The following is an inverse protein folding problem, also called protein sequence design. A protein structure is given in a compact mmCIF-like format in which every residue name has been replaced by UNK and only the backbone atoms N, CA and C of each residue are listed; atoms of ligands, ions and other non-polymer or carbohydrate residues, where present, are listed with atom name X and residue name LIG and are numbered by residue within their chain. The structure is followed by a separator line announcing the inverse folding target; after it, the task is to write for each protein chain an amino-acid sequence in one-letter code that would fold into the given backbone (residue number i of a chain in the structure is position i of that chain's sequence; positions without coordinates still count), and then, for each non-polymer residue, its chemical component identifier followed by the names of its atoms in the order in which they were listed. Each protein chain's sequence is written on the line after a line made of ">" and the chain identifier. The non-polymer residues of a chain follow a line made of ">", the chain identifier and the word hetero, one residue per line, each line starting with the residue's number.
data_IF_948587059904
#
_entry.id   IF_948587059904
#
_cell.length_a   1.000
_cell.length_b   1.000
_cell.length_c   1.000
_cell.angle_alpha   90.00
_cell.angle_beta   90.00
_cell.angle_gamma   90.00
#
_symmetry.space_group_name_H-M   'P 1'
#
loop_
_entity.id
_entity.type
_entity.pdbx_description
1 polymer ?
#
# COMPACT_ATOMS: atom_id res chain seq x y z
N UNK A 1 -14.40 -45.74 10.28
CA UNK A 1 -13.53 -45.70 8.66
C UNK A 1 -12.34 -44.74 9.58
N UNK A 2 -10.94 -45.16 8.77
CA UNK A 2 -10.30 -44.10 8.77
C UNK A 2 -9.78 -43.11 7.81
N UNK A 3 -9.25 -42.28 8.27
CA UNK A 3 -9.42 -41.11 6.95
C UNK A 3 -7.76 -41.05 5.97
N UNK A 4 -8.08 -40.93 4.89
CA UNK A 4 -6.53 -41.36 4.23
C UNK A 4 -5.79 -39.97 4.97
N UNK A 5 -4.47 -40.63 4.89
CA UNK A 5 -3.93 -39.52 5.30
C UNK A 5 -3.03 -39.59 4.12
N UNK A 6 -3.34 -38.50 3.00
CA UNK A 6 -2.14 -38.23 1.38
C UNK A 6 -0.99 -37.56 2.54
N UNK A 7 0.33 -37.91 1.96
CA UNK A 7 1.75 -37.62 1.43
C UNK A 7 2.02 -37.02 0.90
N UNK A 8 3.22 -35.86 0.84
CA UNK A 8 3.69 -34.92 -0.34
C UNK A 8 3.78 -35.21 -1.47
N UNK A 9 4.19 -36.71 -1.45
CA UNK A 9 4.14 -37.21 -2.78
C UNK A 9 3.00 -37.48 -3.44
N UNK A 10 1.85 -37.72 -2.70
CA UNK A 10 -0.01 -37.72 -3.34
C UNK A 10 -0.24 -36.21 -3.67
N UNK A 11 -0.20 -35.16 -2.78
CA UNK A 11 -0.61 -33.93 -2.92
C UNK A 11 0.54 -33.61 -4.28
N UNK A 12 1.49 -33.72 -4.35
CA UNK A 12 2.29 -33.22 -5.56
C UNK A 12 1.39 -33.88 -7.07
N UNK A 13 1.37 -35.57 -6.96
CA UNK A 13 0.79 -35.52 -7.83
C UNK A 13 -0.50 -35.59 -8.13
N UNK A 14 -1.73 -34.92 -7.31
CA UNK A 14 -2.81 -34.36 -7.39
C UNK A 14 -2.93 -33.63 -8.36
N UNK A 15 -1.72 -32.61 -7.44
CA UNK A 15 -1.64 -31.32 -8.44
C UNK A 15 -1.23 -30.97 -9.65
N UNK A 16 -0.29 -32.21 -10.15
CA UNK A 16 0.48 -32.37 -11.30
C UNK A 16 -0.82 -33.11 -12.49
N UNK A 17 -1.80 -33.99 -11.65
CA UNK A 17 -2.52 -33.89 -12.85
C UNK A 17 -4.07 -33.39 -12.87
N UNK A 18 -4.09 -32.34 -11.88
CA UNK A 18 -5.52 -31.32 -12.17
C UNK A 18 -4.56 -30.19 -13.20
N UNK A 19 -3.62 -29.95 -13.00
CA UNK A 19 -2.76 -28.78 -13.78
C UNK A 19 -2.90 -29.27 -14.99
N UNK A 20 -2.52 -30.83 -15.44
CA UNK A 20 -2.24 -31.75 -16.88
C UNK A 20 -3.18 -31.50 -17.55
N UNK A 21 -4.68 -32.00 -16.29
CA UNK A 21 -5.90 -31.78 -16.95
C UNK A 21 -6.93 -30.33 -17.29
N UNK A 22 -6.27 -29.41 -16.78
CA UNK A 22 -6.57 -28.16 -17.16
C UNK A 22 -5.72 -27.43 -17.99
N UNK A 23 -4.47 -28.38 -18.59
CA UNK A 23 -3.86 -27.55 -19.27
C UNK A 23 -4.48 -28.29 -20.70
N UNK A 24 -5.35 -29.22 -21.04
CA UNK A 24 -5.59 -29.75 -22.03
C UNK A 24 -7.10 -29.21 -22.14
N UNK A 25 -7.77 -28.36 -21.26
CA UNK A 25 -8.80 -27.31 -21.44
C UNK A 25 -8.54 -26.14 -22.31
N UNK A 26 -7.13 -25.92 -21.72
CA UNK A 26 -6.96 -24.33 -22.71
C UNK A 26 -6.80 -24.28 -24.12
N UNK A 27 -7.70 -23.31 -24.27
CA UNK A 27 -7.86 -22.77 -25.53
C UNK A 27 -6.34 -22.62 -26.17
N UNK A 28 -6.29 -23.40 -27.33
CA UNK A 28 -4.76 -23.01 -28.13
C UNK A 28 -4.86 -21.92 -28.53
N UNK A 29 -5.55 -21.02 -29.09
CA UNK A 29 -5.53 -19.44 -28.75
C UNK A 29 -6.73 -18.53 -27.72
N UNK A 30 -5.85 -17.53 -27.73
CA UNK A 30 -5.81 -16.55 -26.59
C UNK A 30 -7.56 -15.62 -27.02
N UNK A 31 -7.81 -15.96 -28.89
CA UNK A 31 -8.67 -15.19 -28.98
C UNK A 31 -10.15 -16.12 -29.05
N UNK A 32 -9.89 -17.62 -28.89
CA UNK A 32 -11.27 -18.73 -29.19
C UNK A 32 -12.31 -18.81 -27.54
N UNK A 33 -13.38 -17.98 -27.87
CA UNK A 33 -14.73 -18.65 -27.60
C UNK A 33 -14.25 -20.13 -26.45
N UNK A 34 -14.43 -19.88 -24.96
CA UNK A 34 -14.40 -20.74 -24.58
C UNK A 34 -15.97 -21.98 -24.83
N UNK A 35 -15.25 -22.82 -24.91
CA UNK A 35 -15.97 -23.47 -25.63
C UNK A 35 -17.24 -24.32 -24.16
N UNK A 36 -18.12 -23.63 -23.67
CA UNK A 36 -18.52 -23.83 -22.36
C UNK A 36 -19.81 -23.41 -21.84
N UNK A 37 -20.91 -22.37 -22.73
CA UNK A 37 -21.73 -21.60 -22.71
C UNK A 37 -23.17 -22.11 -23.24
N UNK A 38 -24.29 -22.53 -21.92
CA UNK A 38 -25.61 -23.54 -22.26
C UNK A 38 -26.17 -21.89 -23.43
N UNK A 39 -26.56 -22.48 -24.64
CA UNK A 39 -27.32 -21.63 -25.84
C UNK A 39 -28.62 -21.22 -24.89
N UNK A 40 -29.09 -20.14 -24.59
CA UNK A 40 -30.27 -19.81 -24.33
C UNK A 40 -31.05 -19.61 -25.71
N UNK A 41 -31.86 -20.39 -25.68
CA UNK A 41 -32.90 -20.68 -27.25
C UNK A 41 -33.84 -19.60 -27.09
N UNK A 42 -34.27 -18.70 -27.79
CA UNK A 42 -35.39 -17.60 -27.93
C UNK A 42 -36.28 -18.70 -29.42
N UNK A 43 -37.18 -18.74 -28.61
CA UNK A 43 -38.39 -19.64 -29.99
C UNK A 43 -39.31 -20.06 -28.92
N UNK A 44 -40.52 -19.51 -28.43
CA UNK A 44 -41.92 -19.51 -28.93
C UNK A 44 -42.59 -20.91 -28.82
N UNK A 45 -43.42 -20.87 -27.92
CA UNK A 45 -45.27 -21.44 -28.09
C UNK A 45 -45.92 -23.42 -27.40
N UNK A 46 -46.45 -23.24 -26.75
CA UNK A 46 -47.12 -23.92 -26.80
C UNK A 46 -47.12 -24.75 -25.29
N UNK A 47 -48.84 -24.61 -24.93
CA UNK A 47 -49.26 -25.16 -23.44
C UNK A 47 -49.12 -27.13 -23.83
N UNK A 48 -48.84 -27.60 -22.25
CA UNK A 48 -49.65 -28.57 -22.05
C UNK A 48 -49.39 -29.01 -20.39
N UNK A 49 -50.23 -29.08 -19.47
CA UNK A 49 -50.19 -29.51 -18.18
C UNK A 49 -49.33 -30.78 -18.29
N UNK A 50 -48.60 -31.23 -17.20
CA UNK A 50 -49.32 -32.32 -16.38
C UNK A 50 -47.59 -32.10 -15.41
N UNK A 51 -47.96 -31.84 -13.71
CA UNK A 51 -47.54 -32.67 -12.29
C UNK A 51 -46.67 -33.72 -13.02
N UNK A 52 -44.99 -33.30 -12.37
CA UNK A 52 -44.62 -34.45 -11.44
C UNK A 52 -43.63 -34.04 -10.55
N UNK A 53 -43.76 -34.10 -9.44
CA UNK A 53 -43.01 -34.46 -8.42
C UNK A 53 -41.48 -34.99 -7.97
N UNK A 54 -40.39 -34.50 -8.54
CA UNK A 54 -39.33 -35.60 -7.68
C UNK A 54 -38.68 -34.29 -7.33
N UNK A 55 -38.69 -35.09 -5.57
CA UNK A 55 -37.89 -34.69 -4.36
C UNK A 55 -36.41 -35.24 -4.93
N UNK A 56 -35.07 -34.43 -4.68
CA UNK A 56 -33.79 -35.53 -3.97
C UNK A 56 -33.18 -34.21 -4.28
N UNK A 57 -31.81 -34.35 -3.44
CA UNK A 57 -31.09 -33.55 -2.66
C UNK A 57 -30.06 -32.61 -3.02
N UNK A 58 -29.65 -31.78 -2.16
CA UNK A 58 -28.17 -30.86 -2.78
C UNK A 58 -27.15 -31.35 -1.76
N UNK A 59 -26.12 -32.20 -1.71
CA UNK A 59 -25.25 -32.60 -1.04
C UNK A 59 -24.17 -31.53 -1.80
N UNK A 60 -23.91 -30.72 -0.82
CA UNK A 60 -22.91 -29.56 -0.46
C UNK A 60 -21.60 -30.15 0.17
N UNK A 61 -20.84 -30.61 -0.27
CA UNK A 61 -19.61 -31.10 0.72
C UNK A 61 -18.33 -29.64 0.77
N UNK A 62 -18.81 -29.01 1.73
CA UNK A 62 -17.70 -27.58 2.42
C UNK A 62 -16.77 -28.97 3.22
N UNK A 63 -15.55 -28.67 2.72
CA UNK A 63 -14.24 -29.17 3.25
C UNK A 63 -13.49 -28.02 3.84
N UNK A 64 -14.30 -27.68 4.74
CA UNK A 64 -13.06 -26.73 5.72
C UNK A 64 -12.11 -27.75 6.49
N UNK A 65 -10.72 -26.83 6.30
CA UNK A 65 -9.60 -28.08 6.90
C UNK A 65 -9.46 -26.97 8.14
N UNK A 66 -9.76 -27.11 9.16
CA UNK A 66 -9.52 -26.99 10.31
C UNK A 66 -7.94 -27.42 11.22
N UNK A 67 -6.83 -26.36 11.37
CA UNK A 67 -5.96 -26.66 11.79
C UNK A 67 -5.82 -26.18 13.20
N UNK A 68 -5.46 -27.45 14.40
CA UNK A 68 -5.41 -27.53 15.34
C UNK A 68 -4.06 -26.44 15.57
N UNK A 69 -4.97 -25.79 17.47
CA UNK A 69 -3.99 -25.03 17.96
C UNK A 69 -2.50 -25.01 18.07
N UNK A 70 -1.74 -24.61 18.04
CA UNK A 70 -0.29 -24.73 18.62
C UNK A 70 -0.68 -23.75 19.96
N UNK A 71 -0.42 -23.58 21.07
CA UNK A 71 0.06 -22.97 22.23
C UNK A 71 1.82 -22.42 21.55
N UNK A 72 1.98 -21.60 21.28
CA UNK A 72 2.98 -20.55 21.56
C UNK A 72 3.12 -19.25 22.38
N UNK A 73 3.72 -19.64 23.51
CA UNK A 73 3.80 -18.71 24.81
C UNK A 73 4.58 -17.24 24.60
N UNK A 74 4.37 -16.38 24.30
CA UNK A 74 4.80 -15.07 23.91
C UNK A 74 5.87 -15.08 25.35
N UNK A 75 6.97 -14.93 25.09
CA UNK A 75 7.86 -14.44 25.93
C UNK A 75 7.84 -12.89 25.82
N UNK A 76 7.25 -12.34 26.53
CA UNK A 76 7.41 -10.73 27.28
C UNK A 76 9.17 -10.42 27.33
N UNK A 77 9.77 -10.13 26.56
CA UNK A 77 10.83 -9.24 27.14
C UNK A 77 10.53 -7.83 27.71
N UNK A 78 10.01 -8.03 28.92
CA UNK A 78 10.39 -6.69 29.77
C UNK A 78 12.16 -6.46 29.76
N UNK A 79 12.00 -5.02 29.14
CA UNK A 79 13.43 -4.49 29.40
C UNK A 79 13.02 -3.02 30.46
N UNK A 80 12.78 -3.64 31.86
CA UNK A 80 12.55 -2.63 32.77
C UNK A 80 13.99 -3.07 34.06
N UNK A 81 14.84 -3.14 33.64
CA UNK A 81 15.94 -3.61 34.71
C UNK A 81 15.92 -2.43 35.43
N UNK A 82 15.38 -2.10 36.63
CA UNK A 82 16.18 -0.98 37.45
C UNK A 82 17.51 -1.52 38.13
N UNK A 83 19.39 -1.05 38.22
CA UNK A 83 20.69 -1.77 38.70
C UNK A 83 21.43 -0.82 38.84
N UNK A 84 21.49 0.74 39.54
CA UNK A 84 22.25 1.17 40.56
C UNK A 84 23.21 -0.07 40.62
N UNK A 85 24.16 0.05 41.14
CA UNK A 85 25.82 0.50 40.92
C UNK A 85 26.83 0.05 40.80
N UNK A 86 27.76 0.27 40.12
CA UNK A 86 28.73 0.19 39.88
C UNK A 86 30.23 1.35 38.81
N UNK A 87 31.10 1.95 39.54
CA UNK A 87 31.86 2.74 39.98
C UNK A 87 33.03 2.36 38.64
N UNK A 88 33.60 2.83 37.64
CA UNK A 88 34.70 3.51 37.07
C UNK A 88 35.87 2.37 36.43
N UNK A 89 35.86 2.95 34.91
CA UNK A 89 37.11 3.46 34.26
C UNK A 89 36.98 3.77 33.10
N UNK A 90 38.08 4.86 32.80
CA UNK A 90 37.89 5.88 31.90
C UNK A 90 37.92 5.44 30.84
N UNK A 91 38.15 5.99 29.16
CA UNK A 91 38.78 6.04 28.37
C UNK A 91 38.48 7.46 27.19
N UNK A 92 39.37 8.11 26.85
CA UNK A 92 39.27 9.42 26.44
C UNK A 92 37.89 9.49 25.68
N UNK A 93 37.38 10.41 25.49
CA UNK A 93 36.52 11.51 24.72
C UNK A 93 37.25 12.04 23.25
N UNK A 94 36.99 11.19 22.03
CA UNK A 94 37.56 12.38 20.78
C UNK A 94 36.41 13.15 20.62
N UNK A 95 36.19 13.96 20.78
CA UNK A 95 35.29 15.43 20.44
C UNK A 95 35.81 15.45 18.92
N UNK A 96 34.64 14.58 17.79
CA UNK A 96 35.01 14.98 16.65
C UNK A 96 34.02 16.35 16.63
N UNK A 97 34.30 17.12 16.44
CA UNK A 97 33.44 18.08 15.91
C UNK A 97 32.86 17.83 14.51
N UNK A 98 31.43 17.85 14.20
CA UNK A 98 31.45 18.37 12.86
C UNK A 98 31.01 19.48 11.96
N UNK A 99 32.06 19.20 11.19
CA UNK A 99 32.54 20.76 10.05
C UNK A 99 31.66 20.36 9.54
N UNK A 100 29.96 20.98 9.96
CA UNK A 100 28.89 20.59 9.04
C UNK A 100 29.11 22.31 8.56
N UNK A 101 30.42 22.70 7.28
CA UNK A 101 30.18 23.57 5.56
C UNK A 101 29.81 22.72 5.10
N UNK A 102 28.11 21.99 5.15
CA UNK A 102 27.62 21.71 4.25
C UNK A 102 27.19 23.27 2.78
N UNK A 103 27.32 22.89 1.94
CA UNK A 103 27.06 23.96 0.78
C UNK A 103 25.67 23.58 0.75
N UNK A 104 24.58 24.41 1.10
CA UNK A 104 23.26 24.50 1.02
C UNK A 104 23.11 24.43 -0.32
N UNK A 105 23.02 23.35 -0.94
CA UNK A 105 22.48 22.90 -3.06
C UNK A 105 21.27 23.59 -2.45
N UNK A 106 21.17 24.60 -3.41
CA UNK A 106 19.73 25.37 -3.25
C UNK A 106 18.96 23.80 -4.11
N UNK A 107 17.90 23.54 -3.24
CA UNK A 107 16.67 22.87 -3.85
C UNK A 107 15.55 23.48 -4.43
N UNK A 108 15.71 22.95 -5.85
CA UNK A 108 14.41 23.62 -6.45
C UNK A 108 13.18 23.79 -6.01
N UNK A 109 12.12 24.11 -6.22
CA UNK A 109 11.09 24.62 -5.26
C UNK A 109 9.84 23.29 -5.94
N UNK A 110 10.04 22.78 -7.56
CA UNK A 110 9.39 22.14 -8.28
C UNK A 110 9.61 20.42 -7.57
N UNK A 111 10.73 20.41 -6.79
CA UNK A 111 10.89 19.03 -6.05
C UNK A 111 9.95 18.92 -5.28
N UNK A 112 9.50 17.52 -5.41
CA UNK A 112 7.96 16.81 -4.95
C UNK A 112 8.97 16.29 -3.59
N UNK A 113 7.83 16.37 -2.39
CA UNK A 113 8.09 15.84 -1.03
C UNK A 113 7.46 14.22 -1.23
N UNK A 114 8.52 13.61 -0.33
CA UNK A 114 8.24 12.10 -0.67
C UNK A 114 8.86 11.74 0.59
N UNK A 115 7.67 11.23 1.17
CA UNK A 115 7.33 10.71 2.58
C UNK A 115 7.22 9.37 3.15
N UNK A 116 8.04 8.51 4.27
CA UNK A 116 7.97 7.29 4.90
C UNK A 116 7.97 7.22 6.40
N UNK A 117 7.45 6.99 7.21
CA UNK A 117 7.44 6.77 8.66
C UNK A 117 7.58 8.01 9.08
N UNK A 118 8.30 8.25 9.76
CA UNK A 118 8.81 9.65 10.41
C UNK A 118 10.04 10.36 9.70
N UNK A 119 10.20 9.76 8.05
CA UNK A 119 10.82 11.23 7.19
C UNK A 119 10.26 11.65 6.33
N UNK A 120 11.00 12.69 5.57
CA UNK A 120 10.32 12.78 4.49
C UNK A 120 11.63 13.40 3.87
N UNK A 121 11.78 13.43 2.20
CA UNK A 121 12.81 13.73 1.91
C UNK A 121 12.09 14.80 0.47
N UNK A 122 12.78 15.78 -0.36
CA UNK A 122 12.46 16.06 -1.55
C UNK A 122 13.22 15.72 -2.94
N UNK A 123 12.37 15.10 -3.46
CA UNK A 123 13.05 15.20 -5.43
C UNK A 123 12.46 15.35 -6.35
N UNK A 124 13.19 14.99 -7.63
CA UNK A 124 12.76 15.66 -8.87
C UNK A 124 11.39 15.61 -9.11
N UNK A 125 10.26 16.40 -9.44
CA UNK A 125 8.79 15.84 -9.74
C UNK A 125 8.68 14.39 -10.88
N UNK A 126 9.66 14.27 -11.84
CA UNK A 126 9.65 13.63 -12.71
C UNK A 126 10.13 12.02 -12.50
N UNK A 127 10.52 12.12 -11.23
CA UNK A 127 10.74 10.54 -10.75
C UNK A 127 9.77 9.87 -10.19
N UNK A 128 9.48 8.41 -10.48
CA UNK A 128 8.34 7.55 -10.06
C UNK A 128 8.75 6.54 -9.05
N UNK A 129 7.45 5.88 -8.87
CA UNK A 129 7.57 4.68 -7.89
C UNK A 129 7.64 3.71 -7.84
N UNK A 130 8.91 3.07 -7.21
CA UNK A 130 9.21 1.50 -7.02
C UNK A 130 9.49 1.18 -5.84
N UNK A 131 9.47 -0.32 -5.33
CA UNK A 131 9.86 -1.01 -4.26
C UNK A 131 11.22 -0.98 -3.41
N UNK A 132 11.60 -0.92 -2.70
CA UNK A 132 12.58 -1.13 -1.74
C UNK A 132 12.82 -2.12 -0.86
N UNK A 133 13.77 -2.51 -0.44
CA UNK A 133 14.08 -4.12 0.31
C UNK A 133 13.12 -3.74 1.46
N UNK A 134 12.63 -5.20 1.71
CA UNK A 134 11.27 -5.30 2.96
C UNK A 134 12.09 -6.30 3.47
N UNK A 135 11.56 -6.53 4.58
CA UNK A 135 11.76 -7.95 5.51
C UNK A 135 9.95 -7.90 5.57
N UNK A 136 10.01 -9.22 5.24
CA UNK A 136 8.47 -9.82 5.45
C UNK A 136 8.42 -10.69 6.73
N UNK A 137 7.54 -11.12 7.16
CA UNK A 137 6.92 -11.88 8.65
C UNK A 137 6.86 -13.38 8.12
N UNK A 138 6.37 -13.29 6.94
CA UNK A 138 5.65 -14.51 6.25
C UNK A 138 7.07 -15.32 5.39
N UNK A 139 7.96 -14.79 5.17
CA UNK A 139 9.68 -15.39 4.29
C UNK A 139 10.29 -15.29 5.83
N UNK A 140 10.00 -15.54 6.96
CA UNK A 140 10.74 -15.93 8.00
C UNK A 140 12.47 -14.93 8.03
N UNK A 141 11.46 -13.29 8.25
CA UNK A 141 12.48 -12.18 8.56
C UNK A 141 13.28 -12.26 7.56
N UNK A 142 13.57 -12.91 6.26
CA UNK A 142 14.93 -12.53 5.52
C UNK A 142 14.34 -11.45 4.66
N UNK A 143 15.51 -10.48 4.56
CA UNK A 143 15.31 -9.55 3.60
C UNK A 143 15.04 -9.89 2.08
N UNK A 144 13.88 -9.45 1.68
CA UNK A 144 13.78 -9.69 -0.24
C UNK A 144 13.60 -8.60 -0.81
N UNK A 145 14.43 -7.84 -2.01
CA UNK A 145 14.88 -7.30 -2.88
C UNK A 145 13.57 -6.98 -3.45
N UNK A 146 12.67 -5.92 -3.68
CA UNK A 146 11.57 -5.48 -3.73
C UNK A 146 11.87 -4.27 -4.98
N UNK A 147 13.52 -3.77 -5.06
CA UNK A 147 13.83 -2.45 -5.37
C UNK A 147 14.26 -2.98 -6.79
N UNK A 148 14.73 -3.97 -6.79
CA UNK A 148 15.55 -3.90 -8.52
C UNK A 148 14.60 -4.37 -9.89
N UNK A 149 13.45 -5.25 -9.74
CA UNK A 149 13.66 -6.15 -10.81
C UNK A 149 12.02 -6.08 -11.85
N UNK A 150 10.96 -5.41 -10.92
CA UNK A 150 9.38 -6.07 -11.93
C UNK A 150 8.98 -4.71 -12.15
N UNK A 151 8.70 -3.77 -10.97
CA UNK A 151 7.42 -2.60 -10.86
C UNK A 151 7.79 -0.93 -10.78
N UNK A 152 7.46 -0.78 -11.64
CA UNK A 152 7.72 0.77 -11.58
C UNK A 152 6.13 1.79 -12.11
N UNK A 153 6.04 2.82 -11.27
CA UNK A 153 4.90 3.71 -11.93
C UNK A 153 5.42 5.07 -12.00
N UNK A 154 4.97 5.54 -13.59
CA UNK A 154 5.62 6.82 -13.80
C UNK A 154 4.38 7.95 -13.05
N UNK A 155 5.01 9.47 -12.62
CA UNK A 155 4.47 10.65 -13.16
C UNK A 155 3.17 10.16 -13.80
N UNK A 156 1.99 10.33 -13.45
CA UNK A 156 1.03 10.99 -14.40
C UNK A 156 0.41 9.34 -15.10
N UNK A 157 0.85 8.49 -14.59
CA UNK A 157 0.42 7.14 -15.04
C UNK A 157 -0.32 6.54 -13.74
N UNK A 158 -1.49 5.81 -14.32
CA UNK A 158 -1.57 4.49 -13.48
C UNK A 158 -1.22 3.14 -13.84
N UNK A 159 -0.06 2.92 -14.53
CA UNK A 159 -0.17 2.05 -15.13
C UNK A 159 1.40 1.54 -14.46
N UNK A 160 1.25 -0.09 -14.50
CA UNK A 160 2.88 -0.32 -14.13
C UNK A 160 3.58 0.00 -15.34
N UNK A 161 5.33 0.43 -15.48
CA UNK A 161 6.23 -0.36 -16.47
C UNK A 161 7.11 -1.02 -15.87
N UNK A 162 7.73 -1.61 -16.97
CA UNK A 162 9.01 -2.79 -16.35
C UNK A 162 10.17 -2.20 -16.26
N UNK A 163 10.96 -2.26 -15.62
CA UNK A 163 11.83 -1.53 -14.61
C UNK A 163 13.31 -1.13 -16.07
N UNK A 164 13.34 0.11 -16.76
CA UNK A 164 14.93 0.58 -16.62
C UNK A 164 14.84 1.63 -17.26
N UNK A 165 13.79 2.73 -17.29
CA UNK A 165 13.55 3.74 -18.27
C UNK A 165 13.86 5.27 -17.21
N UNK A 166 13.60 5.25 -15.88
CA UNK A 166 14.14 6.34 -14.75
C UNK A 166 14.27 6.12 -13.80
N UNK A 167 14.62 7.58 -13.03
CA UNK A 167 14.82 7.74 -11.41
C UNK A 167 13.55 7.28 -10.34
N UNK A 168 13.61 6.74 -9.59
CA UNK A 168 12.56 6.66 -8.87
C UNK A 168 12.84 6.57 -7.14
N UNK A 169 11.57 6.74 -6.29
CA UNK A 169 11.27 6.82 -4.98
C UNK A 169 10.82 5.04 -4.87
N UNK A 170 11.80 4.64 -3.77
CA UNK A 170 11.27 3.32 -3.39
C UNK A 170 10.88 3.25 -1.62
N UNK A 171 9.98 1.96 -1.70
CA UNK A 171 9.57 1.77 -0.25
C UNK A 171 9.38 0.24 0.06
N UNK A 172 9.55 -0.27 1.14
CA UNK A 172 9.36 -1.38 1.38
C UNK A 172 7.85 -2.12 0.98
N UNK A 173 7.35 -2.37 0.28
CA UNK A 173 6.28 -2.70 -0.22
C UNK A 173 6.14 -3.75 -1.97
N UNK A 174 5.48 -4.86 -1.44
CA UNK A 174 5.22 -5.57 -2.64
C UNK A 174 4.79 -4.89 -3.59
N UNK A 175 5.19 -4.39 -4.59
CA UNK A 175 4.62 -3.80 -6.10
C UNK A 175 4.09 -4.70 -6.98
N UNK A 176 4.74 -6.12 -6.97
CA UNK A 176 4.03 -6.92 -7.68
C UNK A 176 4.62 -8.72 -6.79
N UNK A 177 4.25 -9.26 -7.56
CA UNK A 177 3.89 -10.60 -6.73
C UNK A 177 5.29 -11.27 -7.14
N UNK A 178 6.02 -10.90 -7.69
CA UNK A 178 7.37 -11.06 -7.93
C UNK A 178 8.70 -10.15 -7.41
N UNK A 179 8.32 -10.32 -6.04
CA UNK A 179 9.81 -9.37 -5.19
C UNK A 179 10.85 -10.39 -5.88
N UNK A 180 11.61 -10.57 -6.67
CA UNK A 180 12.45 -11.48 -6.65
C UNK A 180 13.51 -12.02 -5.54
N UNK A 181 14.08 -12.98 -4.97
CA UNK A 181 14.82 -13.68 -4.43
C UNK A 181 15.92 -14.22 -5.13
N UNK A 182 16.20 -12.58 -5.62
CA UNK A 182 17.54 -12.25 -6.29
C UNK A 182 18.63 -11.93 -5.04
N UNK A 183 20.19 -12.29 -6.01
CA UNK A 183 20.92 -11.65 -4.51
C UNK A 183 20.62 -10.36 -4.92
N UNK A 184 20.77 -9.13 -3.78
CA UNK A 184 20.49 -7.72 -3.58
C UNK A 184 21.21 -6.90 -4.71
N UNK A 185 20.73 -6.91 -5.58
CA UNK A 185 20.96 -5.43 -6.43
C UNK A 185 21.02 -4.07 -5.80
N UNK A 186 21.76 -3.10 -6.39
CA UNK A 186 21.49 -1.94 -6.28
C UNK A 186 20.90 -0.85 -7.72
N UNK A 187 19.77 -0.08 -7.27
CA UNK A 187 19.60 0.34 -8.72
C UNK A 187 20.99 0.77 -9.58
N UNK A 188 20.59 0.79 -10.72
CA UNK A 188 21.68 1.00 -11.62
C UNK A 188 21.75 3.00 -12.15
N UNK A 189 20.34 3.08 -12.22
CA UNK A 189 19.50 4.79 -11.98
C UNK A 189 19.62 5.38 -10.78
N UNK A 190 19.44 6.53 -10.92
CA UNK A 190 19.24 7.35 -9.82
C UNK A 190 18.06 7.18 -9.20
N UNK A 191 18.30 6.49 -7.37
CA UNK A 191 17.03 5.98 -6.78
C UNK A 191 17.02 6.74 -5.39
N UNK A 192 16.23 6.87 -4.51
CA UNK A 192 15.98 7.00 -3.42
C UNK A 192 14.85 5.94 -2.47
N UNK A 193 15.56 5.08 -1.97
CA UNK A 193 14.84 4.09 -1.01
C UNK A 193 14.54 4.97 0.06
N UNK A 194 13.58 4.95 0.79
CA UNK A 194 12.82 5.07 1.98
C UNK A 194 12.68 3.78 3.11
N UNK A 195 12.92 3.43 3.99
CA UNK A 195 12.94 2.88 5.34
C UNK A 195 13.74 1.46 4.60
N UNK A 196 14.53 1.01 3.53
CA UNK A 196 14.74 0.07 3.22
C UNK A 196 15.46 -0.70 4.19
N UNK A 197 14.60 -2.03 4.42
CA UNK A 197 15.03 -3.16 4.99
C UNK A 197 16.77 -3.46 4.85
N UNK A 198 17.35 -3.68 5.83
CA UNK A 198 18.73 -4.17 6.21
C UNK A 198 20.16 -2.86 5.38
N UNK A 199 18.99 -1.65 5.50
CA UNK A 199 20.43 -0.33 5.32
C UNK A 199 20.71 0.26 6.34
N UNK A 200 22.30 0.24 6.51
CA UNK A 200 23.04 0.95 7.66
C UNK A 200 23.41 2.18 6.86
N UNK A 201 23.39 3.27 7.79
CA UNK A 201 23.99 4.27 7.78
C UNK A 201 25.33 4.40 7.40
N UNK A 202 25.28 5.23 6.33
CA UNK A 202 27.12 5.08 5.41
C UNK A 202 26.62 5.55 4.36
N UNK A 203 28.29 5.51 3.26
CA UNK A 203 28.88 5.58 1.96
C UNK A 203 28.89 4.42 1.76
N UNK A 204 28.82 4.18 0.26
CA UNK A 204 29.66 2.90 -0.38
C UNK A 204 29.71 3.38 -2.18
N UNK A 205 30.60 2.76 -2.49
CA UNK A 205 30.52 2.92 -3.87
C UNK A 205 30.91 1.72 -5.08
N UNK A 206 30.17 1.36 -5.62
CA UNK A 206 30.02 0.03 -6.20
C UNK A 206 30.94 0.29 -7.33
N UNK A 207 31.48 -1.11 -8.12
CA UNK A 207 32.78 -1.04 -9.01
C UNK A 207 32.12 -0.64 -10.44
N UNK A 208 30.63 -0.19 -10.73
CA UNK A 208 30.04 0.16 -11.56
C UNK A 208 29.85 2.10 -11.82
N UNK A 209 30.61 2.68 -10.71
CA UNK A 209 30.29 3.71 -9.86
C UNK A 209 29.48 4.38 -9.34
N UNK A 210 28.14 3.67 -9.04
CA UNK A 210 27.33 4.39 -8.05
C UNK A 210 27.67 4.45 -7.11
N UNK A 211 27.19 5.54 -6.79
CA UNK A 211 27.71 5.59 -5.05
C UNK A 211 26.15 4.89 -4.28
N UNK A 212 26.15 4.52 -3.29
CA UNK A 212 25.19 4.71 -2.01
C UNK A 212 25.25 5.65 -1.37
N UNK A 213 24.60 6.55 -0.48
CA UNK A 213 24.53 7.11 0.48
C UNK A 213 23.16 6.93 1.46
N UNK A 214 23.05 6.44 2.81
CA UNK A 214 22.22 6.04 3.87
C UNK A 214 22.37 6.77 5.02
N UNK A 215 21.41 7.41 5.20
CA UNK A 215 21.18 8.09 6.12
C UNK A 215 20.20 7.63 7.46
N UNK A 216 20.04 7.79 8.80
CA UNK A 216 19.04 7.77 9.77
C UNK A 216 18.57 9.01 9.46
N UNK A 217 17.12 9.02 10.06
CA UNK A 217 16.31 10.32 9.34
C UNK A 217 14.82 9.73 10.16
N UNK A 218 14.37 10.56 11.50
CA UNK A 218 13.05 10.38 12.03
C UNK A 218 12.39 8.71 12.20
N UNK A 219 13.71 7.91 12.80
CA UNK A 219 13.36 6.62 13.36
C UNK A 219 13.88 5.54 11.50
N UNK A 220 13.74 6.25 10.63
CA UNK A 220 14.09 5.15 9.71
C UNK A 220 15.45 5.81 8.83
N UNK A 221 15.40 5.11 7.75
CA UNK A 221 16.54 4.94 6.89
C UNK A 221 16.37 5.77 5.66
N UNK A 222 16.58 6.91 5.10
CA UNK A 222 16.59 7.21 3.68
C UNK A 222 18.30 7.02 2.67
N UNK A 223 18.01 6.10 1.91
CA UNK A 223 19.00 6.11 1.17
C UNK A 223 19.10 6.52 -0.74
N UNK A 224 20.50 7.08 -0.94
CA UNK A 224 20.23 7.55 -1.85
C UNK A 224 21.16 6.88 -3.75
N UNK A 225 20.99 6.77 -4.20
CA UNK A 225 21.85 5.92 -5.34
C UNK A 225 22.16 6.70 -6.33
N UNK A 226 23.25 7.31 -6.46
CA UNK A 226 23.51 7.49 -8.05
C UNK A 226 25.16 7.99 -8.24
N UNK A 227 25.39 7.68 -9.95
CA UNK A 227 26.66 8.23 -9.92
C UNK A 227 27.08 9.51 -10.04
N UNK A 228 26.19 10.55 -9.36
CA UNK A 228 26.66 12.15 -9.42
C UNK A 228 26.58 12.03 -7.62
N UNK A 229 27.43 12.26 -7.21
CA UNK A 229 27.70 12.41 -5.88
C UNK A 229 26.79 13.92 -5.50
N UNK A 230 26.77 14.98 -5.89
CA UNK A 230 26.44 16.49 -5.70
C UNK A 230 24.82 16.05 -5.84
N UNK A 231 24.07 15.41 -6.61
CA UNK A 231 23.10 15.23 -6.45
C UNK A 231 22.05 14.04 -5.20
N UNK A 232 23.08 13.03 -4.69
CA UNK A 232 22.94 12.68 -3.67
C UNK A 232 22.82 13.92 -2.54
N UNK A 233 24.30 14.23 -2.63
CA UNK A 233 24.23 15.54 -1.48
C UNK A 233 23.30 16.36 -1.96
N UNK A 234 22.24 16.75 -2.91
CA UNK A 234 21.42 17.72 -2.80
C UNK A 234 20.04 17.31 -2.15
N UNK A 235 19.68 15.62 -2.61
CA UNK A 235 18.74 14.93 -2.43
C UNK A 235 18.83 15.05 -1.30
N UNK A 236 19.90 14.22 -0.09
CA UNK A 236 19.89 13.80 1.48
C UNK A 236 19.91 15.19 2.02
N UNK A 237 20.40 16.11 1.09
CA UNK A 237 20.31 17.52 1.80
C UNK A 237 18.98 17.86 2.37
N UNK A 238 17.99 17.38 1.58
CA UNK A 238 16.64 17.74 2.00
C UNK A 238 16.01 16.60 3.32
N UNK A 239 16.56 15.63 3.80
CA UNK A 239 16.17 14.70 4.35
C UNK A 239 15.82 15.08 5.69
N UNK A 240 14.24 15.16 6.06
CA UNK A 240 14.15 16.00 7.75
C UNK A 240 13.45 14.99 8.36
N UNK A 241 13.21 14.54 9.59
CA UNK A 241 12.33 13.85 10.38
C UNK A 241 11.48 15.22 10.63
N UNK A 242 10.34 14.20 10.65
CA UNK A 242 8.92 14.88 10.71
C UNK A 242 8.13 13.70 11.71
N UNK A 243 7.00 14.65 12.28
CA UNK A 243 5.61 13.98 13.15
C UNK A 243 4.74 14.37 12.07
N UNK A 244 4.77 15.33 11.01
CA UNK A 244 3.13 15.74 10.30
C UNK A 244 4.21 16.08 8.95
N UNK A 245 4.28 15.49 7.61
CA UNK A 245 4.76 16.19 6.62
C UNK A 245 4.16 17.17 5.79
N UNK A 246 4.96 17.60 4.86
CA UNK A 246 4.84 18.64 4.09
C UNK A 246 3.45 18.56 2.98
N UNK A 247 2.48 17.39 3.33
CA UNK A 247 1.24 16.95 2.46
C UNK A 247 0.23 16.94 3.53
N UNK A 248 0.60 16.96 4.75
CA UNK A 248 -0.43 17.52 6.30
C UNK A 248 -0.89 15.79 6.34
N UNK A 249 -0.12 14.87 6.23
CA UNK A 249 -0.20 13.61 6.91
C UNK A 249 0.45 13.44 7.77
N UNK A 250 0.30 12.68 8.53
CA UNK A 250 0.60 12.33 10.52
C UNK A 250 1.56 11.32 9.73
N UNK A 251 2.51 11.28 10.44
CA UNK A 251 3.65 10.01 10.70
C UNK A 251 2.83 8.45 11.21
N UNK A 252 1.77 8.68 11.56
CA UNK A 252 0.63 7.85 12.66
C UNK A 252 -0.62 8.14 11.58
N UNK A 253 -1.25 6.95 11.80
CA UNK A 253 -2.44 7.34 11.64
C UNK A 253 -3.71 7.77 12.29
N UNK A 254 -4.20 8.59 11.86
CA UNK A 254 -4.88 9.40 12.73
C UNK A 254 -6.31 8.54 12.92
N UNK A 255 -6.75 8.82 14.31
CA UNK A 255 -7.61 8.79 14.69
C UNK A 255 -9.49 8.51 13.84
N UNK A 256 -9.55 8.05 12.99
CA UNK A 256 -11.00 7.63 12.22
C UNK A 256 -11.68 6.63 12.64
N UNK A 257 -12.86 6.91 12.48
CA UNK A 257 -14.11 5.73 12.34
C UNK A 257 -15.56 6.23 12.22
N UNK A 258 -16.47 5.28 12.68
CA UNK A 258 -17.97 5.77 13.12
C UNK A 258 -18.17 6.94 14.26
N UNK A 259 -17.23 6.99 15.44
CA UNK A 259 -17.07 7.84 16.21
C UNK A 259 -16.65 9.35 16.07
N UNK A 260 -16.26 9.41 14.49
CA UNK A 260 -15.65 10.68 14.69
C UNK A 260 -16.72 11.68 13.73
N UNK A 261 -17.15 12.51 14.61
CA UNK A 261 -17.71 13.58 14.22
C UNK A 261 -17.09 14.66 13.56
N UNK A 262 -17.91 15.47 12.25
CA UNK A 262 -17.60 16.49 11.90
C UNK A 262 -18.45 17.53 12.26
N UNK A 263 -17.91 18.88 12.30
CA UNK A 263 -18.67 20.12 12.20
C UNK A 263 -18.12 20.74 11.20
N UNK A 264 -18.47 21.20 10.14
CA UNK A 264 -17.30 22.36 9.42
C UNK A 264 -18.69 22.80 8.58
N UNK A 265 -18.68 23.74 7.76
CA UNK A 265 -19.07 24.22 6.60
C UNK A 265 -18.14 24.91 6.32
N UNK A 266 -17.66 25.32 4.77
CA UNK A 266 -16.77 25.66 3.97
C UNK A 266 -16.88 25.28 2.50
N UNK A 267 -16.09 25.63 1.92
CA UNK A 267 -15.78 25.41 0.42
C UNK A 267 -14.32 24.21 0.86
N UNK A 268 -13.95 23.26 0.59
CA UNK A 268 -13.25 22.42 0.18
C UNK A 268 -11.95 23.11 -0.62
N UNK A 269 -10.93 23.10 0.30
CA UNK A 269 -10.01 24.21 -0.24
C UNK A 269 -8.25 23.07 -0.58
N UNK A 270 -8.12 22.11 -0.31
CA UNK A 270 -7.24 21.13 -0.42
C UNK A 270 -7.60 19.61 0.10
N UNK A 271 -7.01 18.28 -0.68
CA UNK A 271 -6.99 17.28 -0.19
C UNK A 271 -5.91 16.49 -0.13
N UNK A 272 -5.40 15.91 1.00
CA UNK A 272 -4.47 15.17 1.37
C UNK A 272 -4.67 13.39 1.07
N UNK A 273 -3.68 12.55 0.33
CA UNK A 273 -4.11 11.22 0.27
C UNK A 273 -2.91 11.12 1.75
N UNK A 274 -3.29 10.13 2.47
CA UNK A 274 -2.24 9.69 3.45
C UNK A 274 -2.65 7.95 3.34
N UNK A 275 -1.11 6.83 3.28
CA UNK A 275 -1.62 5.84 3.20
C UNK A 275 -0.64 4.90 4.17
N UNK A 276 -1.14 4.33 4.82
CA UNK A 276 -0.37 3.70 6.39
C UNK A 276 -0.22 2.36 6.50
N UNK A 277 0.55 1.48 6.82
CA UNK A 277 0.77 0.01 6.75
C UNK A 277 0.02 -0.53 8.04
N UNK A 278 0.17 -1.58 7.35
CA UNK A 278 -1.26 -2.39 9.23
C UNK A 278 -0.51 -1.87 10.49
N UNK A 279 0.45 -1.88 10.71
CA UNK A 279 0.71 -0.76 11.91
C UNK A 279 0.83 0.29 12.44
N UNK A 280 0.29 1.26 11.01
CA UNK A 280 -0.30 2.69 11.14
C UNK A 280 0.87 3.81 10.96
N UNK A 281 1.89 3.01 10.10
CA UNK A 281 3.11 3.89 9.99
C UNK A 281 3.28 4.32 8.44
N UNK A 282 3.22 5.70 8.40
CA UNK A 282 2.98 6.36 7.20
C UNK A 282 3.90 5.89 6.40
N UNK A 283 2.85 5.27 4.94
CA UNK A 283 3.24 4.72 3.63
C UNK A 283 3.96 5.53 2.69
N UNK A 284 3.10 6.16 2.04
CA UNK A 284 3.07 7.67 1.56
C UNK A 284 2.68 8.90 1.58
N UNK A 285 2.46 10.03 0.63
CA UNK A 285 1.56 10.70 0.76
C UNK A 285 1.53 11.44 -0.15
N UNK A 286 -0.17 12.10 -0.18
CA UNK A 286 0.17 13.05 -1.58
C UNK A 286 -0.62 14.31 -1.13
N UNK A 287 -0.98 15.37 -2.10
CA UNK A 287 -1.84 16.59 -2.22
C UNK A 287 -2.67 17.06 -3.32
N UNK A 288 -3.60 16.91 -3.36
CA UNK A 288 -4.50 17.56 -4.60
C UNK A 288 -5.12 19.11 -3.76
N UNK A 289 -5.56 19.56 -5.30
CA UNK A 289 -5.61 21.28 -4.98
C UNK A 289 -6.89 20.90 -4.52
N UNK A 290 -8.01 22.65 -4.24
CA UNK A 290 -9.40 22.78 -4.24
C UNK A 290 -10.09 22.32 -5.75
N UNK A 291 -9.25 21.68 -6.13
CA UNK A 291 -10.43 21.35 -7.49
C UNK A 291 -10.85 19.46 -7.17
N UNK A 292 -10.05 18.93 -7.10
CA UNK A 292 -9.68 17.39 -6.55
C UNK A 292 -10.45 17.83 -5.43
N UNK A 293 -10.27 18.32 -4.45
CA UNK A 293 -10.94 18.65 -2.96
C UNK A 293 -13.11 18.38 -3.06
N UNK A 294 -12.67 19.21 -4.08
CA UNK A 294 -14.03 19.65 -4.60
C UNK A 294 -15.28 18.86 -5.39
N UNK A 295 -13.97 17.68 -6.51
CA UNK A 295 -14.84 16.66 -7.15
C UNK A 295 -15.03 15.07 -5.57
N UNK A 296 -13.66 15.10 -4.94
CA UNK A 296 -13.76 14.32 -4.05
C UNK A 296 -14.84 13.78 -2.91
N UNK A 297 -15.79 15.87 -2.53
CA UNK A 297 -16.39 16.24 -1.82
C UNK A 297 -17.86 15.82 -2.08
N UNK A 298 -17.72 15.92 -3.36
CA UNK A 298 -19.05 15.95 -4.33
C UNK A 298 -19.39 14.62 -4.73
N UNK A 299 -18.20 13.77 -4.82
CA UNK A 299 -18.80 12.22 -4.87
C UNK A 299 -18.82 11.53 -3.58
N UNK A 300 -18.46 11.70 -2.59
CA UNK A 300 -18.78 11.96 -1.21
C UNK A 300 -20.00 12.12 -0.57
N UNK A 301 -21.02 12.94 -0.89
CA UNK A 301 -22.46 13.47 -0.67
C UNK A 301 -23.18 12.51 -0.29
N UNK A 302 -23.43 11.62 -1.06
CA UNK A 302 -24.95 10.34 -1.17
C UNK A 302 -24.17 9.18 -0.72
N UNK A 303 -24.37 8.77 0.85
CA UNK A 303 -24.24 6.84 1.36
C UNK A 303 -25.14 6.57 2.21
N UNK A 304 -25.01 5.30 2.82
CA UNK A 304 -25.64 4.95 3.77
C UNK A 304 -25.22 5.08 5.07
N UNK A 305 -26.40 5.65 6.24
CA UNK A 305 -26.11 5.85 7.70
C UNK A 305 -25.35 4.73 8.34
N UNK A 306 -24.52 4.73 9.07
CA UNK A 306 -24.22 3.63 10.09
C UNK A 306 -24.77 3.68 10.92
N UNK A 307 -25.87 3.04 11.57
CA UNK A 307 -26.33 2.97 13.04
C UNK A 307 -25.39 2.77 13.68
N UNK A 308 -24.98 3.05 15.22
CA UNK A 308 -24.35 3.29 16.42
C UNK A 308 -24.02 1.83 16.39
N UNK A 309 -23.23 0.98 16.49
CA UNK A 309 -22.93 -0.37 16.85
C UNK A 309 -22.53 -1.43 15.50
N UNK A 310 -22.79 -1.10 14.52
CA UNK A 310 -22.75 -1.79 12.70
C UNK A 310 -21.42 -1.96 12.80
N UNK A 311 -20.40 -2.95 12.89
CA UNK A 311 -19.45 -3.41 12.86
C UNK A 311 -19.44 -3.49 10.91
N UNK A 312 -18.86 -2.03 10.75
CA UNK A 312 -18.69 -1.98 9.29
C UNK A 312 -16.90 -2.94 9.41
N UNK A 313 -16.59 -3.87 8.98
CA UNK A 313 -15.76 -4.86 9.01
C UNK A 313 -14.08 -4.04 9.04
N UNK A 314 -13.48 -3.72 9.85
CA UNK A 314 -12.36 -3.18 10.20
C UNK A 314 -11.35 -4.95 8.99
N UNK A 315 -11.09 -4.20 7.98
CA UNK A 315 -10.67 -5.11 7.15
C UNK A 315 -9.20 -5.02 7.36
N UNK A 316 -9.07 -6.17 8.54
CA UNK A 316 -7.60 -6.02 9.22
C UNK A 316 -6.44 -6.43 7.84
N UNK A 317 -6.68 -6.67 6.68
CA UNK A 317 -6.11 -7.03 5.54
C UNK A 317 -5.30 -6.85 4.68
N UNK A 318 -5.69 -4.94 5.10
CA UNK A 318 -4.80 -4.06 4.06
C UNK A 318 -4.09 -3.32 4.41
N UNK A 319 -3.16 -2.09 3.51
CA UNK A 319 -2.92 -1.02 3.57
C UNK A 319 -3.95 0.23 4.40
N UNK A 320 -4.02 0.89 5.24
CA UNK A 320 -5.14 1.99 5.95
C UNK A 320 -4.96 3.08 4.92
N UNK A 321 -5.83 3.66 4.16
CA UNK A 321 -6.02 4.83 3.24
C UNK A 321 -6.94 6.17 3.88
N UNK A 322 -6.24 7.06 4.12
CA UNK A 322 -7.46 8.21 5.00
C UNK A 322 -6.91 9.50 3.84
N UNK A 323 -8.26 10.24 3.90
CA UNK A 323 -8.09 11.11 2.98
C UNK A 323 -8.29 12.46 4.18
N UNK A 324 -7.36 13.35 4.24
CA UNK A 324 -7.34 14.85 4.77
C UNK A 324 -8.23 15.64 3.62
N UNK A 325 -10.08 16.33 3.88
CA UNK A 325 -10.13 17.40 3.72
C UNK A 325 -10.40 18.22 4.35
N UNK A 326 -9.34 19.67 3.96
CA UNK A 326 -9.53 20.89 4.62
C UNK A 326 -10.79 21.64 3.73
N UNK A 327 -11.40 22.02 4.72
CA UNK A 327 -12.70 23.64 4.41
C UNK A 327 -12.23 24.97 4.37
N UNK A 328 -12.28 25.91 3.76
CA UNK A 328 -12.03 27.15 4.27
C UNK A 328 -13.54 27.41 4.39
N UNK A 329 -13.47 28.39 5.47
CA UNK A 329 -15.22 28.69 5.96
C UNK A 329 -14.47 30.31 6.40
N UNK A 330 -15.63 31.23 6.78
CA UNK A 330 -15.43 32.45 7.12
C UNK A 330 -15.02 32.30 8.48
N UNK A 331 -15.03 31.39 9.48
CA UNK A 331 -14.66 31.04 10.84
C UNK A 331 -13.02 30.73 10.75
N UNK A 332 -12.16 30.05 9.44
CA UNK A 332 -10.88 29.37 9.33
C UNK A 332 -10.90 28.09 8.62
N UNK A 333 -9.71 27.84 8.81
CA UNK A 333 -9.93 26.93 8.47
C UNK A 333 -9.92 25.18 9.35
N UNK A 334 -10.73 24.17 8.43
CA UNK A 334 -11.33 22.69 9.37
C UNK A 334 -11.09 21.70 9.08
N UNK A 335 -10.85 20.56 9.32
CA UNK A 335 -9.88 19.42 8.54
C UNK A 335 -11.33 18.03 8.99
N UNK A 336 -11.51 17.17 8.01
CA UNK A 336 -12.19 16.49 7.96
C UNK A 336 -11.02 15.03 7.14
N UNK A 337 -11.52 13.93 8.32
CA UNK A 337 -10.84 12.80 8.10
C UNK A 337 -11.93 11.72 7.33
N UNK A 338 -11.86 10.84 6.41
CA UNK A 338 -12.42 9.89 5.82
C UNK A 338 -11.47 9.01 5.25
N UNK A 339 -12.42 8.03 5.37
CA UNK A 339 -11.29 6.48 5.72
C UNK A 339 -11.71 5.42 4.48
N UNK A 340 -10.66 5.08 3.63
CA UNK A 340 -11.11 4.19 2.53
C UNK A 340 -11.14 3.21 3.22
N UNK A 341 -11.86 1.97 2.97
CA UNK A 341 -12.01 -0.02 3.38
C UNK A 341 -11.39 -0.39 1.79
N UNK A 342 -10.80 -1.28 0.98
CA UNK A 342 -10.56 -2.34 0.58
C UNK A 342 -11.37 -3.26 1.07
N UNK A 343 -12.42 -4.13 0.67
CA UNK A 343 -12.57 -5.24 1.09
C UNK A 343 -13.23 -6.37 0.07
N UNK A 344 -13.60 -7.74 0.73
CA UNK A 344 -14.06 -8.60 -0.10
C UNK A 344 -15.46 -8.34 -0.12
N UNK A 345 -16.11 -7.85 0.60
CA UNK A 345 -17.24 -7.19 1.42
C UNK A 345 -18.35 -5.87 0.14
N UNK A 346 -16.87 -5.53 -0.42
CA UNK A 346 -17.17 -4.49 -1.47
C UNK A 346 -16.37 -3.44 -0.79
N UNK A 347 -16.15 -2.48 -1.68
CA UNK A 347 -14.91 -0.94 -0.90
C UNK A 347 -16.14 0.33 -1.07
N UNK A 348 -15.65 0.90 0.13
CA UNK A 348 -16.03 1.84 0.49
C UNK A 348 -15.70 3.18 1.38
N UNK A 349 -15.97 4.34 1.47
CA UNK A 349 -15.41 5.82 2.51
C UNK A 349 -16.68 5.55 3.88
N UNK A 350 -15.68 5.42 5.12
CA UNK A 350 -16.32 6.17 6.38
C UNK A 350 -15.80 7.97 6.11
N UNK A 351 -17.74 8.45 5.98
CA UNK A 351 -17.57 9.98 5.73
C UNK A 351 -18.11 10.67 7.42
N UNK A 352 -17.10 10.76 8.06
CA UNK A 352 -17.89 12.05 9.16
C UNK A 352 -18.99 12.47 8.80
N UNK A 353 -19.99 12.65 9.13
CA UNK A 353 -21.20 13.82 8.43
C UNK A 353 -21.77 15.16 9.90
N UNK A 354 -21.18 16.06 9.29
CA UNK A 354 -21.79 17.43 10.00
C UNK A 354 -23.43 17.44 10.75
N UNK A 355 -23.74 16.21 10.53
CA UNK A 355 -25.01 16.63 11.10
C UNK A 355 -25.98 15.63 11.89
N UNK A 356 -24.88 14.03 11.58
CA UNK A 356 -25.34 12.80 12.29
C UNK A 356 -23.99 12.00 12.60
N UNK A 357 -24.46 10.53 12.42
CA UNK A 357 -23.75 9.33 12.02
C UNK A 357 -22.45 9.39 10.50
N UNK A 358 -21.71 8.96 11.26
CA UNK A 358 -20.31 8.47 10.16
C UNK A 358 -21.59 7.73 8.93
N UNK A 359 -21.15 8.65 7.36
CA UNK A 359 -21.80 8.03 6.24
C UNK A 359 -20.96 6.76 5.87
N UNK A 360 -21.38 5.53 5.15
CA UNK A 360 -20.88 4.27 4.57
C UNK A 360 -21.48 5.19 2.89
N UNK A 361 -20.22 5.51 2.55
CA UNK A 361 -19.96 5.78 0.78
C UNK A 361 -19.45 4.71 -0.20
N UNK A 362 -19.93 4.10 -1.17
CA UNK A 362 -19.90 2.97 -2.08
C UNK A 362 -18.34 3.46 -2.45
N UNK A 363 -17.37 2.91 -2.83
CA UNK A 363 -16.78 3.12 -3.74
C UNK A 363 -17.05 3.50 -5.57
N UNK A 364 -16.75 4.33 -5.99
CA UNK A 364 -16.91 4.25 -7.28
C UNK A 364 -15.96 5.48 -7.91
N UNK A 365 -16.13 5.83 -9.37
CA UNK A 365 -15.22 6.83 -10.09
C UNK A 365 -15.38 8.14 -9.89
N UNK A 366 -16.25 8.28 -9.10
CA UNK A 366 -16.78 9.96 -8.81
C UNK A 366 -15.75 10.41 -7.35
N UNK A 367 -15.79 9.67 -6.08
CA UNK A 367 -15.03 9.24 -5.71
C UNK A 367 -13.39 9.17 -5.08
N UNK A 368 -13.14 7.92 -6.28
CA UNK A 368 -11.74 7.77 -6.18
C UNK A 368 -11.16 8.39 -7.19
N UNK A 369 -11.82 9.06 -8.45
CA UNK A 369 -10.98 9.77 -9.51
C UNK A 369 -10.27 10.86 -9.20
N UNK A 370 -10.46 11.87 -8.40
CA UNK A 370 -10.16 12.80 -7.92
C UNK A 370 -8.63 13.12 -7.16
N UNK A 371 -8.31 11.66 -6.65
CA UNK A 371 -7.27 11.76 -6.19
C UNK A 371 -6.03 10.49 -6.68
N UNK A 372 -6.50 9.23 -7.32
CA UNK A 372 -6.48 7.77 -7.44
C UNK A 372 -5.86 8.10 -9.07
N UNK A 373 -6.59 8.76 -10.11
CA UNK A 373 -6.17 8.83 -11.24
C UNK A 373 -5.08 9.37 -11.67
N UNK A 374 -4.36 8.41 -12.66
CA UNK A 374 -2.78 8.92 -13.29
C UNK A 374 -2.30 9.55 -12.29
N UNK A 375 -2.34 9.21 -10.70
CA UNK A 375 -1.63 8.88 -9.88
C UNK A 375 -0.46 7.31 -9.73
N UNK A 376 0.41 7.16 -10.05
CA UNK A 376 1.56 6.43 -9.96
C UNK A 376 1.67 6.26 -8.41
N UNK A 377 1.77 6.78 -7.54
CA UNK A 377 1.71 6.53 -6.09
C UNK A 377 0.55 5.69 -5.56
N UNK A 378 -0.08 6.10 -5.81
CA UNK A 378 -1.83 5.27 -5.26
C UNK A 378 -1.13 3.98 -5.90
N UNK A 379 -0.99 3.60 -7.34
CA UNK A 379 -1.11 2.79 -7.93
C UNK A 379 -0.09 1.76 -8.00
N UNK A 380 1.24 2.33 -6.99
CA UNK A 380 1.93 1.84 -6.57
C UNK A 380 2.24 1.13 -5.04
N UNK A 381 1.61 1.60 -4.26
CA UNK A 381 1.52 1.36 -2.83
C UNK A 381 -0.08 1.53 -2.20
N UNK A 382 -0.79 1.90 -2.83
CA UNK A 382 -2.46 1.14 -2.44
C UNK A 382 -2.89 0.14 -2.91
N UNK A 383 -3.23 -1.04 -2.19
CA UNK A 383 -3.95 -2.14 -2.51
C UNK A 383 -5.20 -2.36 -2.72
N UNK A 384 -5.69 -2.39 -4.18
CA UNK A 384 -7.38 -2.49 -4.26
C UNK A 384 -7.99 -3.48 -3.31
N UNK A 385 -9.27 -3.39 -4.22
CA UNK A 385 -10.52 -4.26 -3.14
C UNK A 385 -9.64 -5.79 -4.13
N UNK A 386 -10.33 -6.65 -3.00
CA UNK A 386 -9.63 -8.28 -3.54
C UNK A 386 -9.96 -9.01 -4.35
N UNK A 387 -11.41 -8.73 -5.42
CA UNK A 387 -11.36 -9.67 -6.17
C UNK A 387 -12.49 -9.65 -7.01
N UNK A 388 -12.61 -8.12 -7.60
CA UNK A 388 -13.50 -8.00 -8.47
C UNK A 388 -12.68 -7.01 -9.61
N UNK A 389 -12.25 -6.99 -10.52
CA UNK A 389 -11.83 -6.73 -11.23
C UNK A 389 -12.48 -5.57 -12.42
N UNK A 390 -13.92 -6.13 -11.66
CA UNK A 390 -15.16 -5.54 -12.91
C UNK A 390 -15.17 -4.32 -12.66
N UNK A 391 -14.54 -3.50 -11.42
CA UNK A 391 -14.87 -1.89 -10.97
C UNK A 391 -14.58 -1.42 -11.62
N UNK A 392 -14.44 -0.45 -12.16
CA UNK A 392 -13.53 0.43 -13.39
C UNK A 392 -12.47 1.43 -12.45
N UNK A 393 -12.77 1.64 -11.24
CA UNK A 393 -11.91 2.29 -10.48
C UNK A 393 -10.18 1.69 -9.55
N UNK A 394 -10.53 0.24 -10.08
CA UNK A 394 -9.75 -0.49 -8.99
C UNK A 394 -8.22 -0.98 -9.93
N UNK A 395 -8.66 -0.22 -11.07
CA UNK A 395 -7.32 -0.02 -11.92
C UNK A 395 -6.05 1.09 -11.57
N UNK A 396 -6.99 1.76 -10.99
CA UNK A 396 -5.50 3.25 -10.33
C UNK A 396 -4.88 2.51 -8.87
N UNK A 397 -5.04 1.04 -8.81
CA UNK A 397 -4.86 0.65 -7.42
C UNK A 397 -3.67 -0.26 -7.64
N UNK A 398 -3.14 -1.14 -6.40
CA UNK A 398 -2.16 -2.22 -6.73
C UNK A 398 -3.02 -3.62 -6.99
N UNK A 399 -2.96 -4.35 -7.41
CA UNK A 399 -3.47 -6.18 -6.63
C UNK A 399 -3.08 -5.88 -5.59
N UNK A 400 -3.78 -7.27 -5.05
CA UNK A 400 -3.25 -7.89 -3.67
C UNK A 400 -2.22 -8.56 -3.40
N UNK A 401 -1.96 -9.67 -5.37
CA UNK A 401 -0.29 -9.59 -5.43
C UNK A 401 0.62 -9.12 -5.52
N UNK A 402 -0.05 -7.64 -6.60
CA UNK A 402 0.59 -6.67 -6.98
C UNK A 402 0.34 -6.61 -8.48
#
# INVERSE_FOLDING_TARGET
>A
MTKPTYDDSDLERVLRDALRHHAGDAPERLDAPVAGTLSAAAGDTGGISRRRRWVLPAVAAMAALAVPAGLVARNVLDVGGSGETGVAAGSPSATVSPSNSASTATVPDEWRVESYGGAQVRVPPTWGWGGAPAQFDWNGDSVTDCAGWWAYTKPGSSTYGEHQEGSYVGRPVMMTDVCGGGPPGHPTVDAVLLGAAGMTPGTETFPDGVIRETRAVGGTTVTAYSKNAALIAQVLGTAQAVTTDANDCPVQLPKTGPTTSWTGAGEPSRLSVCAYDRAGTLLFSDQHDATAAGAYVAGTRKGEWIENGSNVGRGDFHDHVVLRVEFTGSDGSRVRWDQFFAGPEGSYFLVPNAAGPTLNVPASQANIGPWAKDNGQVKAYVVGGAWSETATWQRWFRGILG
#
